data_IF_529811811545
#
_entry.id   IF_529811811545
#
_cell.length_a   1.000
_cell.length_b   1.000
_cell.length_c   1.000
_cell.angle_alpha   90.00
_cell.angle_beta   90.00
_cell.angle_gamma   90.00
#
_symmetry.space_group_name_H-M   'P 1'
#
loop_
_entity.id
_entity.type
_entity.pdbx_description
1 polymer ?
#
# COMPACT_ATOMS: atom_id res chain seq x y z
N UNK A 1 10.95 -32.64 -14.45
CA UNK A 1 10.52 -32.32 -15.56
C UNK A 1 9.70 -31.66 -15.55
N UNK A 2 8.74 -30.88 -16.48
CA UNK A 2 7.78 -29.35 -16.30
C UNK A 2 7.96 -28.59 -15.30
N UNK A 3 9.09 -27.84 -14.87
CA UNK A 3 9.01 -26.89 -14.72
C UNK A 3 10.16 -26.00 -14.67
N UNK A 4 10.99 -26.23 -15.97
CA UNK A 4 12.01 -25.27 -16.33
C UNK A 4 11.92 -23.68 -17.41
N UNK A 5 10.60 -23.69 -17.42
CA UNK A 5 10.32 -22.77 -18.59
C UNK A 5 9.60 -21.51 -18.65
N UNK A 6 10.00 -20.91 -17.07
CA UNK A 6 9.15 -20.04 -16.66
C UNK A 6 10.41 -18.50 -16.56
N UNK A 7 11.87 -19.09 -17.45
CA UNK A 7 12.92 -17.91 -16.93
C UNK A 7 13.18 -17.78 -18.39
N UNK A 8 13.01 -18.07 -19.52
CA UNK A 8 13.26 -18.05 -21.10
C UNK A 8 12.67 -17.06 -21.67
N UNK A 9 11.85 -16.27 -21.45
CA UNK A 9 10.75 -15.06 -22.26
C UNK A 9 11.18 -13.87 -21.32
N UNK A 10 11.82 -13.59 -21.49
CA UNK A 10 12.27 -12.24 -20.74
C UNK A 10 13.35 -11.66 -21.81
N UNK A 11 13.45 -11.78 -23.18
CA UNK A 11 14.44 -11.54 -24.18
C UNK A 11 13.70 -10.15 -24.93
N UNK A 12 13.64 -8.99 -24.05
CA UNK A 12 13.67 -7.80 -24.22
C UNK A 12 14.49 -6.84 -25.20
N UNK A 13 14.60 -7.73 -26.92
CA UNK A 13 15.73 -7.55 -27.76
C UNK A 13 15.70 -5.56 -28.18
N UNK A 14 16.58 -5.37 -27.96
CA UNK A 14 16.44 -3.35 -27.94
C UNK A 14 17.10 -3.30 -29.31
N UNK A 15 15.31 -2.58 -30.32
CA UNK A 15 15.87 -2.43 -31.53
C UNK A 15 15.12 -0.70 -31.56
N UNK A 16 16.04 0.20 -31.46
CA UNK A 16 15.74 1.48 -31.99
C UNK A 16 16.58 2.77 -31.40
N UNK A 17 16.88 4.08 -31.97
CA UNK A 17 18.17 4.32 -31.44
C UNK A 17 18.67 5.51 -30.79
N UNK A 18 19.53 5.74 -30.08
CA UNK A 18 20.36 7.14 -30.13
C UNK A 18 19.35 8.81 -29.98
N UNK A 19 18.26 9.00 -28.70
CA UNK A 19 18.34 10.19 -28.44
C UNK A 19 18.51 10.14 -26.89
N UNK A 20 19.40 11.43 -26.75
CA UNK A 20 19.65 11.97 -25.33
C UNK A 20 18.27 11.93 -24.22
N UNK A 21 17.97 10.69 -23.67
CA UNK A 21 16.99 11.43 -22.56
C UNK A 21 17.54 11.14 -21.41
N UNK A 22 17.64 12.47 -20.36
CA UNK A 22 18.57 12.22 -19.73
C UNK A 22 18.17 11.41 -18.24
N UNK A 23 19.24 10.09 -18.43
CA UNK A 23 18.76 8.77 -17.76
C UNK A 23 19.17 9.30 -15.93
N UNK A 24 19.93 10.68 -15.50
CA UNK A 24 20.24 10.57 -14.22
C UNK A 24 19.24 10.70 -12.90
N UNK A 25 17.72 10.97 -13.49
CA UNK A 25 17.13 10.59 -12.39
C UNK A 25 15.91 8.98 -12.58
N UNK A 26 15.71 8.50 -13.22
CA UNK A 26 15.72 7.29 -13.14
C UNK A 26 16.53 6.06 -12.65
N UNK A 27 17.81 6.24 -12.72
CA UNK A 27 18.96 5.14 -12.19
C UNK A 27 18.78 5.35 -10.71
N UNK A 28 19.08 6.50 -10.11
CA UNK A 28 18.29 6.89 -8.74
C UNK A 28 17.44 6.42 -8.59
N UNK A 29 16.41 6.29 -9.18
CA UNK A 29 14.98 5.67 -9.00
C UNK A 29 15.01 4.11 -8.34
N UNK A 30 15.77 3.11 -9.58
CA UNK A 30 16.06 2.20 -9.70
C UNK A 30 17.39 1.28 -8.85
N UNK A 31 17.76 2.17 -8.44
CA UNK A 31 19.17 1.48 -7.70
C UNK A 31 18.15 1.65 -5.67
N UNK A 32 17.18 2.57 -5.82
CA UNK A 32 16.72 2.47 -4.43
C UNK A 32 15.79 1.05 -4.41
N UNK A 33 14.79 0.98 -5.68
CA UNK A 33 13.95 -0.24 -5.65
C UNK A 33 14.40 -1.51 -5.62
N UNK A 34 15.83 -1.56 -6.24
CA UNK A 34 16.74 -2.75 -5.48
C UNK A 34 16.76 -3.09 -4.44
N UNK A 35 17.20 -1.72 -4.02
CA UNK A 35 17.64 -2.10 -2.32
C UNK A 35 16.34 -2.46 -1.58
N UNK A 36 15.33 -2.01 -1.76
CA UNK A 36 14.36 -2.29 -1.34
C UNK A 36 13.62 -3.81 -1.26
N UNK A 37 13.84 -4.13 -2.79
CA UNK A 37 13.32 -5.47 -2.97
C UNK A 37 14.27 -6.46 -2.20
N UNK A 38 15.97 -6.39 -2.05
CA UNK A 38 16.64 -6.81 -1.15
C UNK A 38 16.42 -6.57 0.23
N UNK A 39 15.95 -5.61 0.98
CA UNK A 39 15.33 -5.54 1.77
C UNK A 39 14.29 -6.27 2.54
N UNK A 40 13.12 -6.50 1.39
CA UNK A 40 12.16 -6.89 1.21
C UNK A 40 12.10 -8.69 1.47
N UNK A 41 13.17 -8.76 0.46
CA UNK A 41 13.66 -10.58 0.09
C UNK A 41 14.49 -10.81 1.68
N UNK A 42 14.97 -10.29 2.40
CA UNK A 42 15.32 -10.83 3.40
C UNK A 42 14.86 -10.87 4.63
N UNK A 43 13.72 -9.83 4.61
CA UNK A 43 12.39 -10.16 5.56
C UNK A 43 11.65 -11.33 5.61
N UNK A 44 11.23 -11.27 3.92
CA UNK A 44 10.37 -12.10 3.75
C UNK A 44 10.87 -13.55 3.93
N UNK A 45 12.01 -14.15 3.36
CA UNK A 45 12.75 -15.12 2.76
C UNK A 45 14.12 -15.05 2.88
N UNK A 46 14.95 -15.40 4.45
CA UNK A 46 15.89 -14.77 4.28
C UNK A 46 16.94 -16.07 3.76
N UNK A 47 17.76 -15.52 2.43
CA UNK A 47 18.40 -16.41 1.77
C UNK A 47 17.73 -17.46 0.90
N UNK A 48 16.45 -16.69 0.15
CA UNK A 48 15.69 -17.07 -1.00
C UNK A 48 15.14 -17.82 -1.03
N UNK A 49 15.36 -19.06 -0.30
CA UNK A 49 14.34 -20.52 -0.48
C UNK A 49 13.29 -21.05 -0.11
N UNK A 50 12.75 -20.39 -0.98
CA UNK A 50 11.05 -20.75 -0.18
C UNK A 50 10.97 -22.29 0.62
N UNK A 51 9.94 -22.48 1.62
CA UNK A 51 10.18 -23.77 2.42
C UNK A 51 9.30 -24.77 1.06
N UNK A 52 10.67 -25.78 1.17
CA UNK A 52 9.74 -26.81 0.53
C UNK A 52 8.54 -27.62 1.33
N UNK A 53 8.37 -27.49 2.32
CA UNK A 53 7.05 -27.69 3.02
C UNK A 53 6.28 -26.71 2.98
N UNK A 54 4.74 -26.61 2.99
CA UNK A 54 3.90 -25.65 3.12
C UNK A 54 4.36 -24.95 4.47
N UNK A 55 4.07 -23.78 4.88
CA UNK A 55 4.25 -23.47 6.43
C UNK A 55 3.31 -23.93 7.28
N UNK A 56 3.47 -24.64 8.27
CA UNK A 56 2.71 -25.67 8.85
C UNK A 56 1.02 -25.13 9.60
N UNK A 57 0.04 -25.29 8.95
CA UNK A 57 -0.92 -24.86 9.12
C UNK A 57 -1.53 -24.48 10.50
N UNK A 58 -1.44 -23.11 11.14
CA UNK A 58 -1.60 -22.87 12.89
C UNK A 58 -2.56 -23.81 13.16
N UNK A 59 -1.87 -24.54 13.58
CA UNK A 59 -2.68 -25.67 14.55
C UNK A 59 -3.82 -25.17 15.42
N UNK A 60 -5.37 -25.80 15.23
CA UNK A 60 -6.35 -25.18 15.86
C UNK A 60 -6.52 -24.75 17.79
N UNK A 61 -5.45 -25.50 18.66
CA UNK A 61 -4.93 -24.64 19.93
C UNK A 61 -4.62 -23.11 19.48
N UNK A 62 -3.60 -23.32 18.63
CA UNK A 62 -2.82 -21.68 18.43
C UNK A 62 -3.76 -20.86 18.11
N UNK A 63 -4.85 -21.16 16.86
CA UNK A 63 -5.75 -20.69 16.41
C UNK A 63 -6.41 -19.89 17.44
N UNK A 64 -7.29 -20.78 17.87
CA UNK A 64 -8.00 -20.17 19.32
C UNK A 64 -7.29 -19.58 20.80
N UNK A 65 -5.83 -19.66 20.84
CA UNK A 65 -4.97 -18.93 21.26
C UNK A 65 -5.19 -17.61 20.83
N UNK A 66 -4.95 -16.95 20.03
CA UNK A 66 -4.52 -15.73 19.12
C UNK A 66 -6.21 -15.10 19.22
N UNK A 67 -7.20 -15.79 18.97
CA UNK A 67 -8.37 -15.73 18.98
C UNK A 67 -8.99 -15.03 20.07
N UNK A 68 -8.77 -15.44 21.37
CA UNK A 68 -8.85 -14.94 22.99
C UNK A 68 -8.17 -13.79 23.17
N UNK A 69 -6.80 -13.76 22.86
CA UNK A 69 -6.03 -12.46 23.16
C UNK A 69 -6.35 -11.47 22.01
N UNK A 70 -6.75 -11.23 20.92
CA UNK A 70 -7.36 -10.44 19.64
C UNK A 70 -8.98 -10.07 20.58
N UNK A 71 -9.58 -11.21 21.19
CA UNK A 71 -10.87 -10.84 21.79
C UNK A 71 -10.73 -10.15 22.75
N UNK A 72 -9.43 -10.32 23.77
CA UNK A 72 -9.57 -8.85 24.79
C UNK A 72 -8.93 -8.02 24.32
N UNK A 73 -7.95 -7.91 23.35
CA UNK A 73 -7.58 -6.16 22.86
C UNK A 73 -8.94 -5.70 22.10
N UNK A 74 -9.87 -6.49 21.66
CA UNK A 74 -11.15 -5.53 21.08
C UNK A 74 -11.94 -5.00 22.13
N UNK A 75 -12.02 -5.79 23.14
CA UNK A 75 -12.84 -5.35 24.22
C UNK A 75 -12.15 -4.12 25.31
N UNK A 76 -11.16 -4.12 25.40
CA UNK A 76 -10.11 -3.25 25.68
C UNK A 76 -9.85 -2.41 25.36
N UNK A 77 -10.48 -1.91 23.99
CA UNK A 77 -10.15 -0.64 23.08
C UNK A 77 -11.31 -0.22 22.84
N UNK A 78 -12.33 -1.18 22.93
CA UNK A 78 -14.05 -0.54 22.93
C UNK A 78 -14.59 0.59 23.82
N UNK A 79 -14.92 1.46 23.24
CA UNK A 79 -15.35 2.87 24.29
C UNK A 79 -16.71 2.49 25.04
N UNK A 80 -16.55 2.84 26.63
CA UNK A 80 -17.50 2.91 27.49
C UNK A 80 -19.33 2.91 26.87
N UNK A 81 -19.28 4.27 25.72
CA UNK A 81 -20.30 4.20 25.17
C UNK A 81 -20.63 3.54 24.17
N UNK A 82 -19.96 2.41 23.62
CA UNK A 82 -20.78 1.50 23.11
C UNK A 82 -21.22 0.37 23.80
N UNK A 83 -19.84 0.02 24.96
CA UNK A 83 -20.71 -0.95 25.91
C UNK A 83 -21.46 -1.15 26.43
N UNK A 84 -21.96 0.29 27.35
CA UNK A 84 -22.94 0.82 27.81
C UNK A 84 -24.19 0.67 27.06
N UNK A 85 -24.17 0.86 25.29
CA UNK A 85 -25.16 0.64 24.58
C UNK A 85 -25.73 -0.47 24.20
N UNK A 86 -24.57 -1.39 23.34
CA UNK A 86 -24.68 -2.75 23.44
C UNK A 86 -24.73 -3.78 24.79
N UNK A 87 -23.99 -3.37 25.78
CA UNK A 87 -23.76 -4.40 26.49
C UNK A 87 -22.67 -5.21 26.50
N UNK A 88 -21.57 -5.64 26.97
CA UNK A 88 -20.27 -6.19 27.38
C UNK A 88 -20.76 -7.70 26.77
N UNK A 89 -21.74 -7.99 27.03
CA UNK A 89 -21.53 -9.55 26.71
C UNK A 89 -22.14 -9.70 24.87
N UNK A 90 -22.60 -8.87 24.52
CA UNK A 90 -23.38 -8.41 22.70
C UNK A 90 -22.04 -8.33 21.99
N UNK A 91 -21.29 -7.12 22.38
CA UNK A 91 -19.95 -6.96 22.01
C UNK A 91 -19.27 -7.94 21.77
N UNK A 92 -18.95 -8.44 23.31
CA UNK A 92 -18.08 -9.64 23.16
C UNK A 92 -18.24 -10.82 22.00
N UNK A 93 -19.69 -11.35 22.04
CA UNK A 93 -20.27 -12.11 21.05
C UNK A 93 -19.75 -11.60 19.56
N UNK A 94 -20.00 -10.49 19.11
CA UNK A 94 -19.76 -10.05 18.09
C UNK A 94 -18.62 -9.85 17.33
N UNK A 95 -17.71 -9.53 18.35
CA UNK A 95 -16.32 -9.53 18.07
C UNK A 95 -15.69 -10.82 18.09
N UNK A 96 -16.16 -11.83 18.85
CA UNK A 96 -15.41 -12.86 18.84
C UNK A 96 -16.02 -13.92 17.08
N UNK A 97 -17.25 -13.60 16.68
CA UNK A 97 -18.01 -13.95 14.93
C UNK A 97 -17.03 -13.30 14.22
N UNK A 98 -16.60 -11.93 14.39
CA UNK A 98 -16.03 -11.23 13.68
C UNK A 98 -14.45 -12.12 13.77
N UNK A 99 -13.89 -12.37 14.80
CA UNK A 99 -12.69 -12.97 14.61
C UNK A 99 -12.72 -14.66 14.03
N UNK A 100 -13.87 -15.15 14.84
CA UNK A 100 -13.83 -16.37 13.46
C UNK A 100 -13.62 -16.17 12.31
N UNK A 101 -14.59 -15.49 11.78
CA UNK A 101 -14.28 -14.89 10.24
C UNK A 101 -13.08 -14.84 10.09
N UNK A 102 -11.89 -13.89 10.57
CA UNK A 102 -10.88 -13.46 10.17
C UNK A 102 -10.16 -15.01 10.73
N UNK A 103 -10.87 -15.86 10.61
CA UNK A 103 -9.43 -17.11 10.89
C UNK A 103 -9.72 -18.08 9.49
N UNK A 104 -10.85 -17.51 8.94
CA UNK A 104 -11.19 -18.18 7.10
C UNK A 104 -10.10 -17.41 6.44
N UNK A 105 -9.41 -18.12 5.88
CA UNK A 105 -8.52 -17.88 4.49
C UNK A 105 -9.33 -17.02 3.19
N UNK A 106 -10.80 -17.71 2.81
CA UNK A 106 -11.56 -16.86 1.68
C UNK A 106 -11.83 -15.21 2.00
N UNK A 107 -12.08 -15.22 3.42
CA UNK A 107 -12.52 -13.99 4.26
C UNK A 107 -10.90 -12.61 3.61
N UNK A 108 -10.44 -13.53 4.28
CA UNK A 108 -9.07 -12.84 4.44
C UNK A 108 -8.31 -12.52 2.75
N UNK A 109 -9.00 -13.27 2.05
CA UNK A 109 -8.52 -13.30 0.56
C UNK A 109 -9.46 -11.97 -0.20
N UNK A 110 -10.43 -11.91 0.35
CA UNK A 110 -11.78 -11.02 0.19
C UNK A 110 -11.30 -9.31 1.12
N UNK A 111 -11.12 -9.53 1.93
CA UNK A 111 -10.89 -8.34 3.22
C UNK A 111 -9.49 -7.72 1.97
N UNK A 112 -8.54 -8.44 1.48
CA UNK A 112 -7.17 -7.73 1.02
C UNK A 112 -7.37 -7.00 -0.48
N UNK A 113 -8.37 -8.13 -1.02
CA UNK A 113 -8.84 -7.18 -2.53
C UNK A 113 -9.76 -6.33 -2.28
N UNK A 114 -10.59 -5.96 -1.51
CA UNK A 114 -11.14 -4.55 -0.83
C UNK A 114 -10.49 -3.36 -0.24
N UNK A 115 -9.57 -3.46 0.54
CA UNK A 115 -8.62 -2.96 1.27
C UNK A 115 -7.60 -2.47 0.19
N UNK A 116 -7.24 -3.30 -0.65
CA UNK A 116 -6.60 -2.90 -2.19
C UNK A 116 -7.39 -1.62 -2.77
N UNK A 117 -8.44 -2.11 -2.96
CA UNK A 117 -9.08 -1.05 -4.01
C UNK A 117 -9.50 0.72 -3.19
N UNK A 118 -10.14 0.09 -2.39
CA UNK A 118 -10.06 1.37 -1.08
C UNK A 118 -8.56 2.23 -1.01
N UNK A 119 -7.22 1.53 -1.32
CA UNK A 119 -6.12 2.38 -1.09
C UNK A 119 -5.68 2.80 -2.41
N UNK A 120 -6.37 1.92 -3.85
CA UNK A 120 -6.40 2.64 -5.18
C UNK A 120 -7.29 3.64 -5.10
N UNK A 121 -8.26 4.39 -4.61
CA UNK A 121 -9.20 5.38 -4.59
C UNK A 121 -8.72 5.97 -3.74
N UNK A 122 -8.52 6.03 -2.50
CA UNK A 122 -7.32 6.89 -2.03
C UNK A 122 -5.94 7.20 -2.43
N UNK A 123 -5.63 6.49 -3.34
CA UNK A 123 -4.12 7.41 -3.81
C UNK A 123 -4.15 7.90 -5.37
N UNK A 124 -5.51 7.83 -6.08
CA UNK A 124 -5.95 8.54 -7.48
C UNK A 124 -6.51 9.26 -6.70
N UNK A 125 -7.25 9.84 -5.85
CA UNK A 125 -7.64 11.11 -5.52
C UNK A 125 -6.40 12.05 -5.22
N UNK A 126 -5.28 11.12 -4.60
CA UNK A 126 -4.23 12.00 -3.32
C UNK A 126 -2.97 12.41 -4.85
N UNK A 127 -3.15 12.01 -5.64
CA UNK A 127 -2.13 12.16 -7.35
C UNK A 127 -3.19 13.84 -8.02
N UNK A 128 -4.65 13.96 -7.90
CA UNK A 128 -5.06 14.83 -8.25
C UNK A 128 -5.15 15.83 -7.30
N UNK A 129 -5.09 15.71 -5.79
CA UNK A 129 -5.07 16.75 -5.25
C UNK A 129 -3.76 17.53 -5.15
N UNK A 130 -2.39 17.07 -5.56
CA UNK A 130 -1.30 17.95 -5.41
C UNK A 130 -1.38 19.06 -7.01
N UNK A 131 -2.13 18.72 -8.04
CA UNK A 131 -2.27 19.94 -9.24
C UNK A 131 -2.70 21.21 -9.26
N UNK A 132 -3.86 20.90 -8.06
CA UNK A 132 -4.67 22.24 -7.73
C UNK A 132 -3.96 23.11 -7.07
N UNK A 133 -2.90 22.84 -6.34
CA UNK A 133 -2.17 23.65 -5.54
C UNK A 133 -0.64 25.04 -6.08
N UNK A 134 -0.76 24.37 -7.45
CA UNK A 134 0.14 25.51 -8.31
C UNK A 134 -0.16 26.54 -9.15
N UNK A 135 -1.60 26.23 -9.78
CA UNK A 135 -2.05 27.07 -10.63
C UNK A 135 -3.38 28.80 -10.02
N UNK A 136 -2.79 28.88 -8.51
CA UNK A 136 -3.50 29.97 -8.00
C UNK A 136 -2.15 31.15 -7.32
N UNK A 137 -1.09 31.69 -8.21
CA UNK A 137 -0.40 32.78 -8.35
C UNK A 137 0.06 33.39 -9.47
N UNK A 138 -1.27 33.67 -10.49
CA UNK A 138 -0.42 34.18 -11.62
C UNK A 138 -1.81 34.79 -12.63
N UNK A 139 -2.60 35.97 -11.89
CA UNK A 139 -3.45 36.86 -12.33
C UNK A 139 -3.29 38.36 -11.68
N UNK A 140 -3.42 39.41 -12.58
CA UNK A 140 -3.53 40.77 -12.34
C UNK A 140 -2.65 41.81 -11.96
N UNK A 141 -1.66 42.18 -12.99
CA UNK A 141 -1.30 43.50 -12.91
C UNK A 141 -1.38 44.31 -13.92
N UNK A 142 -2.26 44.97 -13.87
CA UNK A 142 -2.98 46.06 -15.04
C UNK A 142 -1.83 47.65 -14.27
N UNK A 143 -0.55 47.68 -15.56
CA UNK A 143 0.15 48.79 -15.22
C UNK A 143 1.06 49.14 -16.11
N UNK A 144 0.52 50.33 -17.18
CA UNK A 144 1.12 51.47 -17.61
C UNK A 144 -0.22 51.90 -18.45
N UNK A 145 0.48 53.29 -18.49
CA UNK A 145 1.08 54.13 -19.76
C UNK A 145 1.92 54.88 -19.43
N UNK A 146 3.15 55.04 -20.46
CA UNK A 146 3.61 56.51 -21.09
C UNK A 146 4.01 57.26 -20.28
N UNK A 147 5.49 57.36 -20.23
CA UNK A 147 6.22 58.83 -20.14
C UNK A 147 6.97 58.73 -21.16
N UNK A 148 7.27 60.34 -22.14
CA UNK A 148 7.85 60.25 -23.16
C UNK A 148 8.82 61.90 -21.98
N UNK A 149 10.12 62.30 -22.68
CA UNK A 149 10.78 63.12 -22.58
C UNK A 149 10.40 64.57 -21.97
N UNK A 150 10.97 65.52 -21.18
CA UNK A 150 12.13 65.76 -21.14
C UNK A 150 12.58 66.43 -22.37
N UNK A 151 13.05 67.34 -22.61
CA UNK A 151 13.31 68.85 -21.83
C UNK A 151 13.79 70.17 -22.93
N UNK A 152 14.46 71.09 -22.85
CA UNK A 152 14.38 71.76 -21.32
C UNK A 152 13.65 73.23 -20.61
#
# INVERSE_FOLDING_TARGET
MLRKDFVEEVEFEQVLPEGQISVTGTEKAWSRWVQYLRLLQESIWPGGLLPECPRPARTQAQKAAAEKQALQSLMGVLPDIVVGILGVNKCRLSWSLVLESLQQPLINRHLIYCLWDIILEFLDLSASAEESAVTSSAADTPGSPKKMGISP
#
